data_IF_843895226627
#
_entry.id   IF_843895226627
#
_cell.length_a   1.000
_cell.length_b   1.000
_cell.length_c   1.000
_cell.angle_alpha   90.00
_cell.angle_beta   90.00
_cell.angle_gamma   90.00
#
_symmetry.space_group_name_H-M   'P 1'
#
loop_
_entity.id
_entity.type
_entity.pdbx_description
1 polymer ?
#
# COMPACT_ATOMS: atom_id res chain seq x y z
N UNK A 1 -7.84 -13.59 1.56
CA UNK A 1 -7.70 -11.96 1.54
C UNK A 1 -7.74 -10.98 2.09
N UNK A 2 -9.17 -10.79 2.94
CA UNK A 2 -9.27 -10.05 4.04
C UNK A 2 -9.02 -10.87 5.11
N UNK A 3 -8.87 -11.82 4.94
CA UNK A 3 -8.80 -12.22 6.90
C UNK A 3 -7.22 -11.51 7.07
N UNK A 4 -6.34 -12.18 5.98
CA UNK A 4 -4.96 -11.73 5.97
C UNK A 4 -4.83 -10.09 5.92
N UNK A 5 -5.07 -9.26 4.85
CA UNK A 5 -4.72 -8.34 4.77
C UNK A 5 -5.69 -7.49 5.83
N UNK A 6 -6.54 -7.25 6.53
CA UNK A 6 -7.80 -6.60 7.33
C UNK A 6 -7.61 -6.73 8.90
N UNK A 7 -8.29 -8.15 8.85
CA UNK A 7 -8.40 -8.64 10.53
C UNK A 7 -7.66 -9.23 11.13
N UNK A 8 -6.16 -9.97 10.14
CA UNK A 8 -4.84 -10.21 10.82
C UNK A 8 -3.98 -8.67 10.80
N UNK A 9 -3.88 -8.12 10.52
CA UNK A 9 -3.38 -6.79 10.33
C UNK A 9 -3.71 -5.59 11.75
N UNK A 10 -5.03 -5.81 11.58
CA UNK A 10 -5.88 -4.96 12.56
C UNK A 10 -6.09 -5.27 13.98
N UNK A 11 -5.71 -6.86 13.97
CA UNK A 11 -5.58 -7.47 15.54
C UNK A 11 -4.63 -7.50 15.73
N UNK A 12 -3.72 -7.55 15.04
CA UNK A 12 -1.94 -7.72 15.64
C UNK A 12 -1.48 -5.87 16.03
N UNK A 13 -2.26 -5.42 15.53
CA UNK A 13 -1.86 -3.61 15.55
C UNK A 13 -2.46 -3.21 16.95
N UNK A 14 -3.72 -3.61 17.16
CA UNK A 14 -3.77 -3.60 18.41
C UNK A 14 -3.43 -4.42 19.69
N UNK A 15 -3.14 -5.41 19.19
CA UNK A 15 -2.07 -6.13 20.80
C UNK A 15 -0.98 -5.29 20.58
N UNK A 16 -0.09 -5.43 19.96
CA UNK A 16 1.12 -4.66 19.87
C UNK A 16 1.11 -3.06 20.69
N UNK A 17 0.23 -2.02 20.03
CA UNK A 17 0.52 -0.48 20.13
C UNK A 17 0.22 -0.26 21.61
N UNK A 18 -0.79 -0.95 22.71
CA UNK A 18 -0.63 -0.27 23.73
C UNK A 18 1.01 -0.07 24.22
N UNK A 19 1.61 -1.65 24.07
CA UNK A 19 2.79 -1.62 25.22
C UNK A 19 3.72 -0.51 24.30
N UNK A 20 3.75 -0.81 22.93
CA UNK A 20 4.66 0.31 22.79
C UNK A 20 3.93 1.80 22.86
N UNK A 21 3.20 2.29 23.27
CA UNK A 21 2.29 3.67 23.59
C UNK A 21 3.40 3.56 25.29
N UNK A 22 3.14 2.90 25.93
CA UNK A 22 3.21 2.73 27.62
C UNK A 22 5.17 2.64 27.92
N UNK A 23 5.78 2.47 26.82
CA UNK A 23 6.96 2.75 26.84
C UNK A 23 7.38 3.60 25.82
N UNK A 24 6.68 4.75 25.01
CA UNK A 24 7.18 5.22 24.61
C UNK A 24 8.05 4.67 23.44
N UNK A 25 8.01 4.00 22.75
CA UNK A 25 8.70 3.58 21.54
C UNK A 25 8.55 2.37 20.90
N UNK A 26 7.94 2.79 19.55
CA UNK A 26 7.97 1.32 18.63
C UNK A 26 7.74 2.17 17.31
N UNK A 27 7.92 1.45 16.18
CA UNK A 27 7.77 1.39 15.05
C UNK A 27 6.86 0.40 14.29
N UNK A 28 5.41 0.79 13.81
CA UNK A 28 4.45 -0.09 12.86
C UNK A 28 5.10 0.65 11.26
N UNK A 29 5.37 -0.57 10.59
CA UNK A 29 5.37 -0.34 9.21
C UNK A 29 4.03 -1.67 8.79
N UNK A 30 3.21 -0.90 8.04
CA UNK A 30 1.88 -1.63 7.19
C UNK A 30 2.32 -1.47 6.04
N UNK A 31 2.25 -2.56 5.10
CA UNK A 31 2.22 -2.73 3.85
C UNK A 31 0.95 -2.67 3.12
N UNK A 32 0.90 -1.57 2.41
CA UNK A 32 -0.86 -1.25 1.61
C UNK A 32 0.01 -1.84 -0.21
N UNK A 33 -0.11 0.04 -0.80
CA UNK A 33 -0.04 -0.52 -2.46
C UNK A 33 -0.36 0.82 -2.92
N UNK A 34 0.36 1.25 -4.50
CA UNK A 34 -0.45 2.29 -4.84
C UNK A 34 -1.95 1.82 -5.50
N UNK A 35 -2.32 0.49 -5.12
CA UNK A 35 -3.76 -0.10 -5.76
C UNK A 35 -4.69 0.76 -4.03
N UNK A 36 -4.00 1.16 -3.43
CA UNK A 36 -4.87 1.63 -2.16
C UNK A 36 -5.36 3.00 -2.58
N UNK A 37 -5.46 3.97 -3.37
CA UNK A 37 -5.55 5.02 -3.77
C UNK A 37 -6.64 5.11 -4.73
N UNK A 38 -7.15 4.24 -5.53
CA UNK A 38 -7.76 4.12 -6.75
C UNK A 38 -9.22 2.26 -6.41
N UNK A 39 -9.94 2.90 -7.73
CA UNK A 39 -10.87 1.49 -7.37
C UNK A 39 -10.20 0.40 -8.63
N UNK A 40 -10.28 -1.09 -8.30
CA UNK A 40 -9.72 -1.85 -9.14
C UNK A 40 -10.80 -2.85 -9.53
N UNK A 41 -11.16 -2.11 -10.84
CA UNK A 41 -12.03 -3.37 -11.62
C UNK A 41 -11.11 -4.44 -11.77
N UNK A 42 -12.27 -5.69 -11.69
CA UNK A 42 -11.51 -7.12 -11.97
C UNK A 42 -10.33 -7.65 -10.47
N UNK A 43 -10.01 -6.44 -9.77
CA UNK A 43 -9.69 -7.05 -8.43
C UNK A 43 -9.93 -6.37 -7.25
N UNK A 44 -11.56 -5.99 -7.25
CA UNK A 44 -12.12 -5.29 -6.12
C UNK A 44 -11.53 -5.53 -4.38
N UNK A 45 -11.55 -6.99 -4.41
CA UNK A 45 -11.13 -7.20 -2.73
C UNK A 45 -9.77 -6.56 -3.04
N UNK A 46 -8.53 -7.37 -3.54
CA UNK A 46 -7.29 -6.48 -3.28
C UNK A 46 -7.69 -5.00 -2.82
N UNK A 47 -7.67 -4.51 -4.12
CA UNK A 47 -7.49 -2.73 -4.02
C UNK A 47 -8.21 -2.23 -2.54
N UNK A 48 -9.81 -2.99 -2.26
CA UNK A 48 -10.56 -2.31 -1.02
C UNK A 48 -9.72 -2.38 0.23
N UNK A 49 -8.79 -4.38 0.15
CA UNK A 49 -8.06 -4.59 1.24
C UNK A 49 -6.97 -3.37 1.69
N UNK A 50 -6.36 -2.91 0.44
CA UNK A 50 -5.20 -1.77 0.12
C UNK A 50 -5.55 -0.68 0.90
N UNK A 51 -6.59 -0.06 0.29
CA UNK A 51 -7.32 1.08 0.94
C UNK A 51 -8.03 1.27 2.29
N UNK A 52 -8.15 -0.07 2.88
CA UNK A 52 -8.59 -0.43 4.50
C UNK A 52 -6.64 0.02 4.86
N UNK A 53 -5.67 -0.73 4.67
CA UNK A 53 -4.63 -0.31 5.22
C UNK A 53 -4.19 0.74 5.08
N UNK A 54 -4.00 1.41 3.92
CA UNK A 54 -3.47 3.10 3.71
C UNK A 54 -4.66 3.93 4.89
N UNK A 55 -6.24 3.62 5.06
CA UNK A 55 -6.75 4.83 5.92
C UNK A 55 -6.49 4.36 7.02
N UNK A 56 -5.93 2.96 7.47
CA UNK A 56 -5.57 2.69 8.97
C UNK A 56 -5.07 3.30 9.20
N UNK A 57 -3.79 2.93 8.87
CA UNK A 57 -2.28 2.90 8.81
C UNK A 57 -2.27 4.85 8.96
N UNK A 58 -2.74 5.87 8.37
CA UNK A 58 -2.58 7.15 8.30
C UNK A 58 -3.45 7.70 9.31
N UNK A 59 -4.59 6.70 9.84
CA UNK A 59 -5.23 7.20 11.36
C UNK A 59 -4.54 7.08 12.28
N UNK A 60 -4.34 6.05 12.52
CA UNK A 60 -3.04 5.29 13.50
C UNK A 60 -2.05 6.43 13.60
N UNK A 61 -1.20 6.67 12.59
CA UNK A 61 -0.27 7.41 12.64
C UNK A 61 -0.13 8.98 13.20
N UNK A 62 -1.48 9.39 13.37
CA UNK A 62 -2.43 10.43 13.70
C UNK A 62 -1.91 10.55 15.43
N UNK A 63 -2.82 9.72 15.61
CA UNK A 63 -3.71 9.17 16.88
C UNK A 63 -2.36 8.56 17.81
N UNK A 64 -1.05 8.35 17.43
CA UNK A 64 -0.03 7.85 18.06
C UNK A 64 1.31 9.16 17.92
N UNK A 65 0.75 10.19 17.49
CA UNK A 65 1.28 11.69 17.69
C UNK A 65 2.03 11.53 18.95
N UNK A 66 3.08 12.59 19.26
CA UNK A 66 3.43 13.08 20.71
C UNK A 66 3.89 11.52 21.32
N UNK A 67 3.41 9.84 21.15
CA UNK A 67 3.64 8.91 22.48
C UNK A 67 4.94 8.37 22.20
N UNK A 68 5.57 8.53 21.09
CA UNK A 68 7.26 8.00 21.00
C UNK A 68 7.13 6.53 19.90
N UNK A 69 5.75 6.88 19.78
CA UNK A 69 5.71 5.65 18.15
C UNK A 69 5.28 6.32 17.19
N UNK A 70 5.54 5.53 16.01
CA UNK A 70 5.26 5.83 14.72
C UNK A 70 4.73 4.77 13.89
N UNK A 71 3.58 5.12 12.81
CA UNK A 71 2.80 4.06 12.37
C UNK A 71 3.42 4.51 10.54
N UNK A 72 3.86 3.58 10.06
CA UNK A 72 4.33 4.10 8.37
C UNK A 72 2.99 3.18 7.67
N UNK A 73 2.79 3.59 6.69
CA UNK A 73 2.01 2.73 5.46
C UNK A 73 3.21 2.86 4.02
N UNK A 74 3.80 1.65 3.84
CA UNK A 74 4.46 1.69 2.65
C UNK A 74 3.37 1.25 1.65
N UNK A 75 3.34 2.01 0.44
CA UNK A 75 2.67 1.54 -0.89
C UNK A 75 3.55 1.69 -1.74
N UNK A 76 3.90 0.19 -2.22
CA UNK A 76 4.62 0.35 -3.36
C UNK A 76 3.95 0.17 -4.82
N UNK A 77 4.74 0.57 -5.73
CA UNK A 77 3.98 0.25 -7.01
C UNK A 77 4.36 -1.35 -7.24
N UNK A 78 3.93 -1.55 -8.53
CA UNK A 78 4.85 -3.14 -9.14
C UNK A 78 5.74 -3.56 -8.62
N UNK A 79 5.48 -4.84 -8.03
CA UNK A 79 7.13 -5.39 -7.25
C UNK A 79 7.49 -6.52 -7.85
N UNK A 80 8.66 -6.90 -8.11
CA UNK A 80 9.35 -8.27 -8.47
C UNK A 80 8.64 -9.23 -6.81
N UNK A 81 8.13 -10.21 -7.09
CA UNK A 81 7.63 -10.72 -6.08
C UNK A 81 6.81 -12.12 -6.64
N UNK A 82 6.92 -13.38 -5.59
CA UNK A 82 5.83 -14.51 -6.06
C UNK A 82 4.34 -14.17 -5.77
N UNK A 83 4.05 -12.64 -5.28
CA UNK A 83 2.94 -12.39 -5.49
C UNK A 83 2.44 -12.37 -7.32
N UNK A 84 2.97 -11.76 -8.11
CA UNK A 84 2.58 -11.82 -9.50
C UNK A 84 1.63 -13.15 -9.52
N UNK A 85 2.67 -14.18 -9.04
CA UNK A 85 2.50 -15.47 -10.00
C UNK A 85 0.99 -15.99 -9.36
N UNK A 86 0.82 -15.79 -8.18
CA UNK A 86 -0.55 -16.02 -7.28
C UNK A 86 -1.83 -15.72 -7.69
N UNK A 87 -1.31 -14.05 -7.58
CA UNK A 87 -2.42 -13.48 -8.30
C UNK A 87 -2.85 -12.93 -10.10
N UNK A 88 -2.13 -14.28 -11.00
CA UNK A 88 -2.23 -13.95 -12.06
C UNK A 88 -2.20 -12.82 -12.52
N UNK A 89 -1.26 -12.02 -12.21
CA UNK A 89 -0.97 -10.68 -12.79
C UNK A 89 -0.04 -10.64 -13.97
N UNK A 90 0.97 -11.07 -13.62
CA UNK A 90 2.19 -11.17 -14.63
C UNK A 90 1.06 -11.40 -16.69
N UNK A 91 -0.10 -11.30 -16.51
CA UNK A 91 -0.50 -11.26 -18.11
C UNK A 91 -1.35 -9.78 -17.82
N UNK A 92 -1.19 -9.22 -17.09
CA UNK A 92 -2.28 -7.89 -17.11
C UNK A 92 -1.16 -7.16 -17.72
N UNK A 93 -1.91 -6.39 -18.93
CA UNK A 93 -1.18 -4.95 -19.15
C UNK A 93 -0.33 -4.20 -18.33
N UNK A 94 -0.47 -4.10 -16.95
CA UNK A 94 -0.12 -3.02 -16.11
C UNK A 94 1.42 -3.83 -15.27
N UNK A 95 1.55 -4.34 -15.65
CA UNK A 95 2.81 -4.86 -15.66
C UNK A 95 3.91 -5.01 -16.75
N UNK A 96 3.29 -5.40 -17.97
CA UNK A 96 4.47 -4.63 -19.36
C UNK A 96 4.63 -3.19 -19.97
N UNK A 97 3.67 -2.49 -19.23
CA UNK A 97 3.60 -0.97 -19.37
C UNK A 97 5.07 -0.14 -18.13
N UNK A 98 4.74 -0.98 -16.80
CA UNK A 98 5.48 0.10 -15.61
C UNK A 98 6.63 -0.77 -15.38
N UNK A 99 7.83 -0.44 -15.03
CA UNK A 99 9.03 -0.50 -14.46
C UNK A 99 8.63 -1.47 -13.16
N UNK A 100 9.09 -2.61 -13.27
CA UNK A 100 8.99 -3.28 -11.96
C UNK A 100 9.96 -3.11 -11.18
N UNK A 101 9.72 -2.69 -9.44
CA UNK A 101 11.02 -2.68 -8.99
C UNK A 101 11.39 -3.81 -8.22
N UNK A 102 12.38 -3.76 -7.67
CA UNK A 102 13.20 -4.62 -6.76
C UNK A 102 12.22 -4.88 -5.34
N UNK A 103 12.25 -6.21 -5.21
CA UNK A 103 11.60 -6.26 -3.64
C UNK A 103 12.39 -6.13 -2.31
N UNK A 104 13.84 -5.68 -2.84
CA UNK A 104 15.22 -5.52 -1.71
C UNK A 104 14.87 -3.77 -1.85
N UNK A 105 14.88 -3.27 -3.07
CA UNK A 105 14.68 -1.63 -3.21
C UNK A 105 13.43 -1.08 -2.68
N UNK A 106 12.33 -1.48 -2.51
CA UNK A 106 11.04 -1.69 -2.10
C UNK A 106 10.92 -1.33 -0.46
N UNK A 107 11.87 -2.66 0.04
CA UNK A 107 11.96 -2.84 1.52
C UNK A 107 12.95 -1.74 2.14
N UNK A 108 13.78 -1.37 1.32
CA UNK A 108 14.71 -0.47 1.78
C UNK A 108 14.16 0.94 2.16
N UNK A 109 13.44 1.30 1.23
CA UNK A 109 12.54 2.40 0.99
C UNK A 109 11.29 3.01 2.70
N UNK A 110 10.98 1.51 2.37
CA UNK A 110 9.44 1.15 3.38
C UNK A 110 10.64 1.29 4.77
N UNK A 111 11.72 0.90 5.48
CA UNK A 111 13.00 0.91 6.43
C UNK A 111 12.59 2.31 6.50
N UNK A 112 13.64 2.67 5.09
CA UNK A 112 14.17 4.22 5.70
C UNK A 112 13.17 5.14 6.02
N UNK A 113 12.06 5.04 5.44
CA UNK A 113 10.64 5.82 5.38
C UNK A 113 9.94 5.58 7.06
N UNK A 114 10.07 3.73 7.73
CA UNK A 114 9.92 4.19 9.14
C UNK A 114 10.52 4.60 9.92
N UNK A 115 12.16 4.38 9.63
CA UNK A 115 12.80 5.03 10.64
C UNK A 115 12.94 6.61 10.83
N UNK A 116 12.60 6.86 9.54
CA UNK A 116 12.14 8.55 9.65
C UNK A 116 10.96 9.30 10.03
N UNK A 117 10.53 8.33 10.44
CA UNK A 117 8.62 8.26 11.43
C UNK A 117 7.63 8.85 9.64
N UNK A 118 8.21 9.08 8.78
CA UNK A 118 7.22 8.46 7.70
C UNK A 118 5.57 8.21 7.48
N UNK A 119 4.42 9.13 7.77
CA UNK A 119 3.47 8.39 7.61
C UNK A 119 3.24 7.53 5.98
N UNK A 120 3.50 7.94 5.38
CA UNK A 120 3.35 7.12 3.86
C UNK A 120 4.50 6.98 3.21
N UNK A 121 4.90 6.01 2.66
CA UNK A 121 5.88 5.69 1.61
C UNK A 121 5.69 5.50 0.91
N UNK A 122 5.91 6.20 -0.61
CA UNK A 122 5.85 5.52 -2.04
C UNK A 122 6.79 5.78 -2.99
N UNK A 123 7.73 4.38 -3.03
CA UNK A 123 8.45 4.05 -3.88
C UNK A 123 8.38 4.73 -5.04
N UNK A 124 9.48 5.42 -5.49
CA UNK A 124 9.47 5.50 -7.44
C UNK A 124 8.51 6.95 -7.42
N UNK A 125 9.35 7.93 -8.40
CA UNK A 125 8.74 9.01 -8.67
C UNK A 125 7.33 9.03 -9.78
N UNK A 126 7.84 8.09 -10.62
CA UNK A 126 6.38 7.24 -11.61
C UNK A 126 5.61 6.98 -10.53
N UNK A 127 5.21 6.45 -9.26
CA UNK A 127 4.15 6.06 -8.41
C UNK A 127 3.67 6.99 -7.93
N UNK A 128 4.94 8.03 -7.10
CA UNK A 128 4.33 9.26 -6.79
C UNK A 128 3.08 10.13 -7.43
N UNK A 129 3.84 10.44 -8.77
CA UNK A 129 3.20 11.17 -9.92
C UNK A 129 2.20 10.71 -10.24
N UNK A 130 2.13 9.23 -10.20
CA UNK A 130 0.78 8.66 -10.58
C UNK A 130 -0.63 8.52 -9.43
N UNK A 131 -0.22 8.49 -8.30
CA UNK A 131 -1.02 8.53 -6.76
C UNK A 131 -1.53 10.21 -7.19
N UNK A 132 -1.21 11.15 -7.55
CA UNK A 132 -1.13 12.17 -7.50
C UNK A 132 -2.78 12.42 -8.70
N UNK A 133 -2.01 12.11 -9.64
CA UNK A 133 -2.82 12.40 -10.90
C UNK A 133 -4.33 11.54 -10.61
N UNK A 134 -4.27 10.45 -10.17
CA UNK A 134 -5.36 9.49 -9.50
C UNK A 134 -6.52 10.80 -8.32
N UNK A 135 -5.76 11.16 -7.42
CA UNK A 135 -6.18 12.63 -6.59
C UNK A 135 -7.48 13.62 -7.29
N UNK A 136 -6.47 13.55 -8.13
CA UNK A 136 -7.53 14.67 -9.10
C UNK A 136 -8.50 13.98 -10.14
N UNK A 137 -8.10 13.35 -10.42
CA UNK A 137 -8.68 12.67 -12.06
C UNK A 137 -10.09 12.37 -11.33
N UNK A 138 -11.39 12.37 -11.98
CA UNK A 138 -12.68 11.92 -12.54
C UNK A 138 -12.58 10.65 -12.37
N UNK A 139 -13.13 10.12 -11.62
CA UNK A 139 -13.53 8.62 -10.62
C UNK A 139 -13.85 7.85 -11.51
N UNK A 140 -14.65 7.89 -12.77
CA UNK A 140 -15.20 7.27 -13.61
C UNK A 140 -14.55 7.52 -14.71
N UNK A 141 -13.62 8.08 -14.87
CA UNK A 141 -12.00 7.74 -15.81
C UNK A 141 -11.09 6.89 -15.15
N UNK A 142 -10.68 7.34 -13.96
CA UNK A 142 -9.79 6.12 -13.25
C UNK A 142 -10.12 5.18 -13.38
N UNK A 143 -11.43 4.25 -12.88
CA UNK A 143 -12.28 3.05 -13.13
C UNK A 143 -12.10 2.23 -14.40
N UNK A 144 -12.18 3.15 -15.67
CA UNK A 144 -11.77 2.57 -17.16
C UNK A 144 -10.70 2.52 -17.54
N UNK A 145 -9.44 3.21 -16.98
CA UNK A 145 -8.30 2.79 -17.25
C UNK A 145 -8.01 1.90 -16.32
N UNK A 146 -8.12 2.01 -15.08
CA UNK A 146 -7.68 0.52 -14.44
C UNK A 146 -8.27 -0.79 -15.04
N UNK A 147 -9.67 -0.65 -15.39
CA UNK A 147 -10.13 -1.64 -16.22
C UNK A 147 -9.14 -2.42 -17.23
N UNK A 148 -8.87 -1.32 -18.37
CA UNK A 148 -7.85 -1.89 -19.68
C UNK A 148 -6.36 -1.96 -18.86
N UNK A 149 -5.80 -1.71 -17.79
CA UNK A 149 -5.15 -1.99 -17.18
C UNK A 149 -4.84 -3.13 -16.62
N UNK A 150 -5.98 -3.42 -16.46
CA UNK A 150 -5.61 -4.77 -15.23
C UNK A 150 -6.43 -5.94 -16.31
N UNK A 151 -6.86 -5.58 -17.57
CA UNK A 151 -7.54 -6.47 -18.38
C UNK A 151 -6.33 -7.20 -18.89
N UNK A 152 -7.03 -8.38 -19.11
CA UNK A 152 -5.74 -9.37 -19.58
C UNK A 152 -5.36 -9.65 -21.36
N UNK A 153 -3.83 -9.66 -22.04
CA UNK A 153 -3.70 -9.71 -23.37
C UNK A 153 -4.77 -10.79 -23.53
N UNK A 154 -5.30 -10.71 -24.51
CA UNK A 154 -5.95 -12.07 -25.21
C UNK A 154 -4.98 -12.28 -25.91
#
# INVERSE_FOLDING_TARGET
MIQVNVAALTMLTKRLLPAMIERRHGRVLNVASTAAFQPGPLMAVYYASKAYVLSFSEALSNETSGTGVTVTCLCPGPTGTGFQDRARMRESRLFSMVSVASAADVARAGYDGMMAGRAIVIPGLANKAGVQAVRVAPRALVRRLIRVLQDRRS
#
